data_IF_993840000799
#
_entry.id   IF_993840000799
#
_cell.length_a   1.000
_cell.length_b   1.000
_cell.length_c   1.000
_cell.angle_alpha   90.00
_cell.angle_beta   90.00
_cell.angle_gamma   90.00
#
_symmetry.space_group_name_H-M   'P 1'
#
loop_
_entity.id
_entity.type
_entity.pdbx_description
1 polymer ?
#
# COMPACT_ATOMS: atom_id res chain seq x y z
N UNK A 1 46.31 2.60 2.41
CA UNK A 1 44.71 3.96 2.32
C UNK A 1 43.36 3.68 2.38
N UNK A 2 42.96 3.50 3.24
CA UNK A 2 41.57 2.57 2.87
C UNK A 2 40.70 3.75 2.94
N UNK A 3 39.89 4.00 1.85
CA UNK A 3 38.86 5.15 1.87
C UNK A 3 38.15 4.87 2.52
N UNK A 4 37.35 6.62 3.45
CA UNK A 4 36.95 6.36 4.21
C UNK A 4 35.64 6.08 4.11
N UNK A 5 34.83 4.89 4.36
CA UNK A 5 33.35 4.05 3.76
C UNK A 5 32.33 5.38 4.16
N UNK A 6 31.73 5.86 2.93
CA UNK A 6 30.91 6.57 2.84
C UNK A 6 29.43 6.52 4.30
N UNK A 7 29.55 6.80 5.21
CA UNK A 7 28.14 6.48 5.94
C UNK A 7 27.36 6.85 5.30
N UNK A 8 26.30 5.50 4.96
CA UNK A 8 25.04 5.22 4.85
C UNK A 8 24.11 5.80 5.59
N UNK A 9 23.26 7.18 5.27
CA UNK A 9 22.14 7.52 5.86
C UNK A 9 21.45 6.82 6.58
N UNK A 10 21.04 6.69 7.46
CA UNK A 10 19.90 6.36 8.31
C UNK A 10 18.48 6.21 7.83
N UNK A 11 18.46 6.87 7.12
CA UNK A 11 17.13 6.73 6.43
C UNK A 11 17.23 6.17 5.08
N UNK A 12 18.08 5.95 4.30
CA UNK A 12 18.18 4.63 3.42
C UNK A 12 18.54 3.24 4.06
N UNK A 13 19.36 3.29 4.81
CA UNK A 13 19.27 2.14 5.59
C UNK A 13 18.02 1.61 6.40
N UNK A 14 17.61 2.16 6.62
CA UNK A 14 15.80 2.07 7.16
C UNK A 14 14.40 1.88 5.67
N UNK A 15 15.06 2.28 4.64
CA UNK A 15 14.11 1.43 3.54
C UNK A 15 14.74 0.64 3.12
N UNK A 16 15.77 0.52 2.95
CA UNK A 16 16.45 -0.80 2.56
C UNK A 16 15.91 -2.24 3.41
N UNK A 17 15.66 -1.96 4.57
CA UNK A 17 15.47 -2.82 5.45
C UNK A 17 13.98 -3.05 5.94
N UNK A 18 13.08 -2.05 5.49
CA UNK A 18 12.00 -2.37 5.13
C UNK A 18 10.93 -2.98 4.18
N UNK A 19 12.25 -3.03 2.76
CA UNK A 19 11.85 -3.39 1.65
C UNK A 19 12.29 -4.81 1.55
N UNK A 20 13.58 -5.20 2.44
CA UNK A 20 13.92 -6.47 2.51
C UNK A 20 13.20 -7.42 3.76
N UNK A 21 12.78 -7.64 4.55
CA UNK A 21 11.72 -7.96 5.50
C UNK A 21 10.69 -8.06 5.72
N UNK A 22 10.37 -9.13 5.93
CA UNK A 22 8.42 -9.83 5.35
C UNK A 22 7.64 -9.23 6.78
N UNK A 23 8.02 -9.26 7.98
CA UNK A 23 7.14 -8.91 9.04
C UNK A 23 8.11 -7.84 9.93
N UNK A 24 7.18 -6.93 10.43
CA UNK A 24 8.12 -5.96 11.47
C UNK A 24 8.47 -6.57 12.53
N UNK A 25 8.56 -7.66 13.21
CA UNK A 25 9.28 -8.42 13.95
C UNK A 25 10.78 -8.80 13.41
N UNK A 26 10.73 -9.40 12.40
CA UNK A 26 12.09 -9.07 11.60
C UNK A 26 12.84 -7.93 11.03
N UNK A 27 12.13 -6.61 11.00
CA UNK A 27 12.39 -5.65 10.59
C UNK A 27 13.12 -4.73 11.69
N UNK A 28 12.59 -5.02 12.95
CA UNK A 28 13.05 -4.43 14.35
C UNK A 28 13.98 -5.43 14.45
N UNK A 29 14.23 -6.41 14.71
CA UNK A 29 15.26 -7.32 15.05
C UNK A 29 16.29 -6.60 14.34
N UNK A 30 16.69 -6.93 13.17
CA UNK A 30 18.00 -6.39 12.26
C UNK A 30 17.82 -5.06 12.43
N UNK A 31 17.52 -4.10 12.51
CA UNK A 31 17.63 -2.51 13.13
C UNK A 31 18.56 -2.38 14.19
N UNK A 32 17.18 -2.97 15.46
CA UNK A 32 18.37 -3.48 16.60
C UNK A 32 19.13 -3.59 16.70
N UNK A 33 20.08 -4.77 15.49
CA UNK A 33 21.30 -5.09 15.92
C UNK A 33 22.29 -4.55 14.98
N UNK A 34 21.71 -4.18 13.56
CA UNK A 34 22.43 -3.62 12.90
C UNK A 34 22.85 -2.21 13.35
N UNK A 35 22.22 -1.25 13.87
CA UNK A 35 22.25 0.18 13.91
C UNK A 35 21.40 0.18 15.65
N UNK A 36 22.01 -0.27 16.73
CA UNK A 36 21.70 -0.52 18.00
C UNK A 36 21.66 1.13 18.41
N UNK A 37 22.35 2.28 18.02
CA UNK A 37 22.60 3.63 18.63
C UNK A 37 21.67 4.31 18.18
N UNK A 38 20.90 4.02 17.20
CA UNK A 38 19.67 4.74 16.35
C UNK A 38 18.80 4.10 16.58
N UNK A 39 18.55 3.06 16.86
CA UNK A 39 17.00 1.98 17.44
C UNK A 39 17.11 2.48 18.58
N UNK A 40 18.15 3.07 19.65
CA UNK A 40 17.91 3.63 20.75
C UNK A 40 16.98 4.75 20.71
N UNK A 41 17.69 5.30 20.32
CA UNK A 41 17.16 6.97 19.78
C UNK A 41 15.45 7.03 19.08
N UNK A 42 15.12 6.07 18.40
CA UNK A 42 14.23 6.61 17.60
C UNK A 42 13.04 5.70 17.59
N UNK A 43 13.66 4.57 18.70
CA UNK A 43 12.40 2.90 18.72
C UNK A 43 11.14 3.53 18.85
N UNK A 44 10.33 4.13 19.40
CA UNK A 44 9.03 4.49 18.87
C UNK A 44 8.66 4.81 17.96
N UNK A 45 9.46 5.78 17.03
CA UNK A 45 8.96 6.13 15.93
C UNK A 45 9.23 4.82 14.94
N UNK A 46 9.89 3.83 15.19
CA UNK A 46 10.53 2.59 14.53
C UNK A 46 9.45 1.78 14.62
N UNK A 47 8.53 1.29 15.66
CA UNK A 47 7.98 0.58 15.92
C UNK A 47 6.25 1.47 15.78
N UNK A 48 6.48 2.56 15.56
CA UNK A 48 4.99 2.80 14.88
C UNK A 48 4.98 2.67 13.66
N UNK A 49 6.16 3.12 12.48
CA UNK A 49 6.39 3.05 11.75
C UNK A 49 6.62 1.65 10.67
N UNK A 50 6.61 0.66 11.78
CA UNK A 50 7.13 -1.31 11.18
C UNK A 50 5.53 -1.71 11.63
N UNK A 51 4.69 -0.81 12.42
CA UNK A 51 3.43 -1.52 13.02
C UNK A 51 2.38 -0.70 11.47
N UNK A 52 2.60 0.00 10.68
CA UNK A 52 1.84 0.61 10.22
C UNK A 52 2.04 0.28 8.65
N UNK A 53 3.48 0.29 8.01
CA UNK A 53 3.89 -0.39 6.79
C UNK A 53 3.72 -2.46 7.05
N UNK A 54 3.60 -2.76 8.19
CA UNK A 54 3.05 -4.19 8.22
C UNK A 54 2.21 -4.53 8.69
N UNK A 55 1.24 -3.65 8.71
CA UNK A 55 -0.40 -3.90 9.06
C UNK A 55 -1.44 -4.54 7.75
N UNK A 56 -1.91 -5.19 8.33
CA UNK A 56 -2.41 -6.48 7.50
C UNK A 56 -3.48 -5.59 6.67
N UNK A 57 -3.37 -5.20 5.21
CA UNK A 57 -4.42 -4.48 4.44
C UNK A 57 -6.14 -4.80 5.14
N UNK A 58 -7.05 -3.59 4.58
CA UNK A 58 -8.71 -4.09 5.48
C UNK A 58 -8.68 -5.01 4.79
N UNK A 59 -9.44 -6.30 5.25
CA UNK A 59 -10.25 -7.20 4.29
C UNK A 59 -11.59 -6.54 3.04
N UNK A 60 -10.83 -7.49 2.49
CA UNK A 60 -11.72 -6.77 0.96
C UNK A 60 -13.60 -6.90 1.28
N UNK A 61 -14.12 -5.64 1.39
CA UNK A 61 -15.35 -5.89 2.03
C UNK A 61 -16.05 -7.01 0.49
N UNK A 62 -16.71 -7.69 1.69
CA UNK A 62 -17.74 -8.49 1.08
C UNK A 62 -19.24 -8.31 0.71
N UNK A 63 -19.79 -7.98 -0.31
CA UNK A 63 -20.64 -7.72 0.21
C UNK A 63 -22.25 -8.50 0.39
N UNK A 64 -22.88 -8.34 1.38
CA UNK A 64 -23.79 -9.46 2.14
C UNK A 64 -24.92 -9.77 1.22
N UNK A 65 -25.00 -9.34 -0.11
CA UNK A 65 -26.21 -9.31 -1.03
C UNK A 65 -25.17 -9.72 -2.36
N UNK A 66 -25.52 -10.64 -3.00
CA UNK A 66 -25.00 -11.10 -4.53
C UNK A 66 -25.35 -10.25 -5.25
N UNK A 67 -25.24 -10.01 -6.81
CA UNK A 67 -25.91 -9.00 -7.54
C UNK A 67 -27.14 -9.30 -8.16
N UNK A 68 -27.74 -11.38 -7.96
CA UNK A 68 -28.35 -11.26 -8.68
C UNK A 68 -29.90 -11.25 -7.08
N UNK A 69 -29.46 -10.60 -5.96
CA UNK A 69 -30.56 -10.61 -5.21
C UNK A 69 -31.21 -9.07 -5.29
N UNK A 70 -30.80 -8.38 -6.19
CA UNK A 70 -31.42 -7.14 -6.43
C UNK A 70 -32.51 -7.57 -8.26
N UNK A 71 -33.41 -7.11 -8.40
CA UNK A 71 -33.81 -6.86 -9.78
C UNK A 71 -33.81 -5.43 -9.91
N UNK A 72 -33.29 -5.42 -11.04
CA UNK A 72 -32.94 -4.01 -11.71
C UNK A 72 -33.99 -4.15 -12.96
N UNK A 73 -35.23 -2.60 -12.56
CA UNK A 73 -36.12 -2.68 -13.04
C UNK A 73 -35.75 -2.21 -14.28
N UNK A 74 -36.41 -2.70 -15.41
CA UNK A 74 -36.08 -2.72 -17.02
C UNK A 74 -36.33 -1.39 -17.61
N UNK A 75 -36.56 -0.25 -16.90
CA UNK A 75 -36.72 1.44 -17.24
C UNK A 75 -34.84 1.51 -16.85
N UNK A 76 -34.55 1.41 -15.70
CA UNK A 76 -33.01 1.26 -15.41
C UNK A 76 -32.15 0.81 -16.03
N UNK A 77 -32.41 -0.51 -16.62
CA UNK A 77 -31.69 -0.98 -17.85
C UNK A 77 -31.65 -0.31 -18.81
N UNK A 78 -32.62 0.04 -19.62
CA UNK A 78 -32.54 0.91 -21.41
C UNK A 78 -31.97 2.29 -20.66
N UNK A 79 -32.57 3.16 -19.45
CA UNK A 79 -31.50 3.98 -19.41
C UNK A 79 -30.05 3.67 -19.39
N UNK A 80 -29.56 3.00 -18.84
CA UNK A 80 -27.87 2.41 -18.85
C UNK A 80 -27.93 2.39 -20.39
N UNK A 81 -28.29 1.62 -21.06
CA UNK A 81 -27.81 0.79 -22.79
C UNK A 81 -27.56 2.19 -23.27
N UNK A 82 -29.16 3.22 -23.13
CA UNK A 82 -28.44 4.85 -24.26
C UNK A 82 -27.96 5.63 -23.68
N UNK A 83 -27.41 6.10 -21.85
CA UNK A 83 -26.51 6.87 -21.81
C UNK A 83 -25.00 6.21 -21.67
N UNK A 84 -25.00 5.09 -21.65
CA UNK A 84 -23.77 4.59 -20.80
C UNK A 84 -22.89 3.63 -22.17
N UNK A 85 -23.57 2.60 -22.72
CA UNK A 85 -23.05 1.62 -23.36
C UNK A 85 -23.06 2.27 -25.21
N UNK A 86 -24.47 2.60 -25.41
CA UNK A 86 -24.63 2.98 -26.46
C UNK A 86 -24.06 4.43 -26.99
N UNK A 87 -23.08 4.93 -26.50
CA UNK A 87 -22.39 6.51 -26.53
C UNK A 87 -21.46 6.59 -27.15
N UNK A 88 -21.52 6.15 -28.88
CA UNK A 88 -20.41 5.95 -29.79
C UNK A 88 -19.39 7.67 -29.49
N UNK A 89 -20.22 8.33 -28.79
CA UNK A 89 -18.47 10.07 -28.99
C UNK A 89 -18.66 10.25 -27.17
N UNK A 90 -18.81 9.08 -26.32
CA UNK A 90 -18.37 9.34 -25.02
C UNK A 90 -17.17 9.07 -24.97
N UNK A 91 -16.13 10.27 -24.43
CA UNK A 91 -14.52 10.50 -24.28
C UNK A 91 -14.48 8.99 -23.03
N UNK A 92 -13.38 8.24 -24.02
CA UNK A 92 -12.85 6.94 -23.44
C UNK A 92 -11.62 8.09 -22.14
N UNK A 93 -12.40 7.32 -20.71
CA UNK A 93 -11.48 7.78 -19.65
C UNK A 93 -10.35 6.68 -19.21
N UNK A 94 -9.04 7.16 -19.70
CA UNK A 94 -7.84 6.39 -18.87
C UNK A 94 -7.80 6.32 -18.03
N UNK A 95 -7.32 5.36 -17.27
CA UNK A 95 -7.76 5.23 -15.30
C UNK A 95 -6.06 4.93 -15.33
N UNK A 96 -5.29 5.30 -14.81
CA UNK A 96 -3.97 4.93 -14.66
C UNK A 96 -4.13 4.70 -13.28
N UNK A 97 -4.33 2.90 -12.61
CA UNK A 97 -3.78 2.63 -11.26
C UNK A 97 -2.61 2.27 -11.14
N UNK A 98 -1.84 3.18 -10.66
CA UNK A 98 -0.32 3.16 -10.08
C UNK A 98 -0.61 2.56 -8.65
N UNK A 99 0.72 1.59 -7.82
CA UNK A 99 1.07 1.90 -6.35
C UNK A 99 0.85 3.05 -5.73
N UNK A 100 0.35 4.02 -5.24
CA UNK A 100 0.75 4.93 -4.75
C UNK A 100 1.78 4.34 -3.50
N UNK A 101 3.36 4.50 -3.73
CA UNK A 101 4.13 4.27 -3.08
C UNK A 101 3.92 4.96 -1.68
N UNK A 102 3.39 4.28 -0.75
CA UNK A 102 4.22 4.27 0.77
C UNK A 102 4.55 3.22 1.13
#
# INVERSE_FOLDING_TARGET
MEAPKEKESIHTAWLKLIDSCATSEEFLEKFSTTYTKDYIRYRRKLEYFAKKFYAKGPEPYVPPLNQNAFDIPLALQQWVQKNLIDKPHRPKSLVLIGRTGL
#
